data_IF_384036125629
#
_entry.id   IF_384036125629
#
_cell.length_a   1.000
_cell.length_b   1.000
_cell.length_c   1.000
_cell.angle_alpha   90.00
_cell.angle_beta   90.00
_cell.angle_gamma   90.00
#
_symmetry.space_group_name_H-M   'P 1'
#
loop_
_entity.id
_entity.type
_entity.pdbx_description
1 polymer ?
#
# COMPACT_ATOMS: atom_id res chain seq x y z
N UNK A 1 17.87 14.77 3.66
CA UNK A 1 16.93 14.39 4.46
C UNK A 1 16.51 12.81 4.26
N UNK A 2 16.84 12.00 5.10
CA UNK A 2 16.39 10.54 4.78
C UNK A 2 15.14 10.31 4.20
N UNK A 3 14.98 9.64 2.82
CA UNK A 3 13.70 9.14 3.20
C UNK A 3 13.00 8.01 3.64
N UNK A 4 11.52 8.15 4.15
CA UNK A 4 10.73 7.60 5.27
C UNK A 4 9.58 7.49 4.99
N UNK A 5 9.10 6.42 4.74
CA UNK A 5 7.52 5.67 4.64
C UNK A 5 6.93 5.78 5.96
N UNK A 6 5.84 6.19 6.46
CA UNK A 6 5.45 6.28 8.07
C UNK A 6 4.30 5.64 7.32
N UNK A 7 3.39 4.77 8.27
CA UNK A 7 2.13 3.75 8.25
C UNK A 7 1.88 3.97 9.37
N UNK A 8 0.75 4.55 9.23
CA UNK A 8 -0.44 4.32 10.35
C UNK A 8 -1.82 4.08 10.23
N UNK A 9 -2.20 2.54 11.47
CA UNK A 9 -3.42 2.27 11.73
C UNK A 9 -4.03 2.73 12.51
N UNK A 10 -5.14 2.81 12.96
CA UNK A 10 -5.98 3.24 13.79
C UNK A 10 -7.09 2.73 13.35
N UNK A 11 -8.35 3.13 14.70
CA UNK A 11 -9.88 3.29 14.83
C UNK A 11 -10.21 4.47 14.51
N UNK A 12 -11.14 4.56 13.86
CA UNK A 12 -11.55 6.03 13.31
C UNK A 12 -13.55 5.59 13.42
N UNK A 13 -14.53 7.25 14.06
CA UNK A 13 -15.70 7.02 13.74
C UNK A 13 -15.90 7.51 12.36
N UNK A 14 -16.46 6.68 11.72
CA UNK A 14 -16.40 7.21 9.85
C UNK A 14 -17.61 6.06 9.31
N UNK A 15 -18.16 6.33 8.85
CA UNK A 15 -19.23 6.03 7.33
C UNK A 15 -19.83 7.04 6.42
N UNK A 16 -20.30 6.50 5.52
CA UNK A 16 -20.66 7.26 4.53
C UNK A 16 -22.24 8.31 4.84
N UNK A 17 -22.78 7.49 5.66
CA UNK A 17 -24.24 7.66 5.83
C UNK A 17 -24.95 8.37 7.60
N UNK A 18 -23.53 7.52 8.53
CA UNK A 18 -24.47 7.44 10.11
C UNK A 18 -23.30 8.36 11.45
N UNK A 19 -22.02 8.63 10.63
CA UNK A 19 -20.88 8.35 11.86
C UNK A 19 -21.18 7.78 13.13
N UNK A 20 -21.42 6.81 13.36
CA UNK A 20 -21.52 6.13 14.51
C UNK A 20 -20.75 4.27 14.07
N UNK A 21 -20.58 4.08 13.16
CA UNK A 21 -19.61 2.79 12.98
C UNK A 21 -18.30 3.13 12.93
N UNK A 22 -17.41 2.50 13.86
CA UNK A 22 -15.94 2.36 14.40
C UNK A 22 -15.35 1.61 12.69
N UNK A 23 -14.54 1.80 12.26
CA UNK A 23 -13.74 1.49 11.39
C UNK A 23 -12.43 1.50 11.03
N UNK A 24 -11.39 0.26 10.85
CA UNK A 24 -9.98 0.65 10.70
C UNK A 24 -9.81 1.13 9.80
N UNK A 25 -8.54 2.29 9.43
CA UNK A 25 -8.07 3.38 8.90
C UNK A 25 -6.44 3.03 8.70
N UNK A 26 -6.27 2.66 7.37
CA UNK A 26 -4.98 2.69 7.38
C UNK A 26 -4.45 4.70 6.36
N UNK A 27 -3.40 4.80 7.04
CA UNK A 27 -2.52 6.19 6.27
C UNK A 27 -1.28 6.12 6.37
N UNK A 28 -0.74 6.61 4.83
CA UNK A 28 0.35 6.59 4.52
C UNK A 28 1.14 7.73 4.35
N UNK A 29 2.28 8.02 4.98
CA UNK A 29 3.02 9.35 4.50
C UNK A 29 4.67 9.21 4.60
N UNK A 30 4.89 10.03 3.54
CA UNK A 30 6.07 9.99 2.41
C UNK A 30 6.86 11.32 3.13
N UNK A 31 8.16 10.78 4.00
CA UNK A 31 8.61 11.99 4.51
C UNK A 31 9.86 11.84 4.07
N UNK A 32 10.79 13.31 3.32
CA UNK A 32 11.72 13.55 2.71
C UNK A 32 11.31 14.27 1.02
N UNK A 33 12.26 14.08 0.38
CA UNK A 33 12.33 14.28 -1.37
C UNK A 33 12.80 13.07 -1.73
N UNK A 34 11.55 13.02 -2.11
CA UNK A 34 11.70 11.83 -3.34
C UNK A 34 11.46 11.53 -4.84
N UNK A 35 12.35 12.87 -4.94
CA UNK A 35 12.33 13.08 -6.75
C UNK A 35 13.56 12.55 -7.75
N UNK A 36 14.06 11.88 -6.80
CA UNK A 36 15.39 11.12 -7.01
C UNK A 36 14.88 9.66 -6.97
N UNK A 37 14.49 9.46 -6.17
CA UNK A 37 14.08 7.33 -5.60
C UNK A 37 12.65 7.17 -6.72
N UNK A 38 12.10 7.95 -7.16
CA UNK A 38 11.30 7.47 -8.27
C UNK A 38 11.48 7.47 -9.78
N UNK A 39 12.59 8.29 -10.12
CA UNK A 39 13.58 7.92 -11.29
C UNK A 39 14.31 6.19 -11.26
N UNK A 40 14.69 5.85 -10.24
CA UNK A 40 15.68 4.74 -10.18
C UNK A 40 14.19 3.30 -10.44
N UNK A 41 13.41 3.90 -9.60
CA UNK A 41 12.82 2.44 -9.24
C UNK A 41 11.49 2.76 -10.34
N UNK A 42 11.53 3.65 -11.05
CA UNK A 42 10.36 3.62 -12.34
C UNK A 42 11.55 2.77 -13.90
N UNK A 43 12.71 2.80 -13.73
CA UNK A 43 13.25 2.29 -14.94
C UNK A 43 13.15 1.10 -14.49
N UNK A 44 12.79 0.45 -13.14
CA UNK A 44 13.32 -0.97 -13.31
C UNK A 44 12.16 -1.52 -13.56
N UNK A 45 10.67 -1.11 -13.05
CA UNK A 45 9.35 -1.87 -13.64
C UNK A 45 9.13 -1.59 -14.96
N UNK A 46 9.55 -0.33 -15.45
CA UNK A 46 9.44 0.24 -17.15
C UNK A 46 10.03 -0.25 -17.91
N UNK A 47 11.66 -0.44 -17.75
CA UNK A 47 12.50 0.12 -18.19
C UNK A 47 12.61 1.25 -18.70
N UNK A 48 13.74 1.93 -19.68
CA UNK A 48 14.00 3.68 -20.02
C UNK A 48 12.55 4.31 -20.31
N UNK A 49 11.65 3.95 -20.23
CA UNK A 49 10.85 4.24 -21.38
C UNK A 49 9.51 5.11 -20.74
N UNK A 50 9.18 5.39 -19.63
CA UNK A 50 8.41 5.33 -19.07
C UNK A 50 8.33 6.82 -17.52
N UNK A 51 9.47 7.98 -18.11
CA UNK A 51 9.02 8.33 -16.85
C UNK A 51 8.19 9.30 -16.30
N UNK A 52 7.66 9.23 -15.28
CA UNK A 52 6.44 10.11 -14.51
C UNK A 52 7.18 11.30 -14.89
N UNK A 53 5.57 12.03 -15.63
CA UNK A 53 5.96 13.78 -15.60
C UNK A 53 5.35 14.26 -14.09
N UNK A 54 4.71 13.81 -13.04
CA UNK A 54 4.68 14.15 -11.75
C UNK A 54 5.03 13.36 -10.59
N UNK A 55 6.17 14.07 -10.20
CA UNK A 55 6.97 13.28 -8.49
C UNK A 55 5.78 13.32 -7.68
N UNK A 56 4.49 13.53 -7.75
CA UNK A 56 3.39 13.46 -6.60
C UNK A 56 3.27 12.19 -6.27
N UNK A 57 3.32 11.52 -5.01
CA UNK A 57 3.28 10.78 -4.27
C UNK A 57 1.66 10.71 -4.04
N UNK A 58 0.55 9.58 -4.63
CA UNK A 58 -0.46 9.38 -4.52
C UNK A 58 -1.00 8.66 -3.12
N UNK A 59 -0.93 8.10 -2.95
CA UNK A 59 -1.15 7.61 -1.03
C UNK A 59 -2.08 6.52 -1.67
N UNK A 60 -1.48 5.75 -2.75
CA UNK A 60 -2.28 4.15 -3.40
C UNK A 60 -2.08 3.21 -2.46
N UNK A 61 -1.03 2.89 -1.48
CA UNK A 61 -1.09 2.02 -0.33
C UNK A 61 -2.00 2.15 0.49
N UNK A 62 -2.87 3.16 0.81
CA UNK A 62 -4.03 3.06 1.04
C UNK A 62 -4.99 2.51 0.43
N UNK A 63 -5.61 2.80 -1.13
CA UNK A 63 -6.66 2.10 -1.73
C UNK A 63 -6.35 1.20 -2.05
N UNK A 64 -5.31 0.53 -2.18
CA UNK A 64 -4.85 -1.00 -2.54
C UNK A 64 -5.63 -1.81 -1.46
N UNK A 65 -4.93 -1.33 -0.10
CA UNK A 65 -5.04 -2.25 1.14
C UNK A 65 -6.56 -2.38 1.61
N UNK A 66 -7.61 -0.88 1.34
CA UNK A 66 -8.59 -0.86 2.16
C UNK A 66 -9.50 -0.76 0.18
N UNK A 67 -10.43 -2.00 0.64
CA UNK A 67 -11.56 -2.29 -0.33
C UNK A 67 -13.08 -2.55 0.10
N UNK A 68 -13.41 -2.64 1.57
CA UNK A 68 -14.47 -2.51 2.04
C UNK A 68 -15.00 -1.49 2.25
N UNK A 69 -15.80 -0.97 1.84
CA UNK A 69 -16.71 0.23 2.12
C UNK A 69 -16.62 -0.11 3.90
N UNK A 70 -16.92 1.25 4.51
CA UNK A 70 -16.42 1.46 5.94
C UNK A 70 -17.30 0.32 7.03
N UNK A 71 -18.53 -0.41 6.37
CA UNK A 71 -19.29 -1.26 7.39
C UNK A 71 -18.72 -3.36 7.16
N UNK A 72 -17.87 -3.01 5.90
CA UNK A 72 -17.38 -4.49 5.92
C UNK A 72 -16.02 -4.80 5.75
N UNK A 73 -15.59 -3.90 6.52
CA UNK A 73 -13.31 -4.32 6.42
C UNK A 73 -13.13 -5.84 6.57
N UNK A 74 -14.65 -6.53 7.37
CA UNK A 74 -13.97 -7.95 7.47
C UNK A 74 -13.87 -8.72 6.40
N UNK A 75 -14.21 -8.55 5.39
CA UNK A 75 -14.47 -8.84 4.23
C UNK A 75 -13.50 -8.76 3.51
N UNK A 76 -12.68 -8.05 3.72
CA UNK A 76 -11.10 -7.71 3.27
C UNK A 76 -10.28 -8.81 3.93
N UNK A 77 -10.58 -9.26 4.72
CA UNK A 77 -9.13 -10.50 5.55
C UNK A 77 -8.94 -11.68 4.82
N UNK A 78 -10.25 -12.37 4.14
CA UNK A 78 -9.29 -13.15 3.33
C UNK A 78 -8.51 -12.98 2.40
N UNK A 79 -9.07 -12.21 1.27
CA UNK A 79 -8.35 -12.05 0.07
C UNK A 79 -6.82 -11.14 0.95
N UNK A 80 -6.70 -10.31 2.05
CA UNK A 80 -5.67 -10.10 2.20
C UNK A 80 -4.21 -11.19 3.12
N UNK A 81 -5.08 -12.41 3.03
CA UNK A 81 -4.45 -13.89 3.44
C UNK A 81 -4.19 -14.36 2.38
N UNK A 82 -4.92 -14.52 1.46
CA UNK A 82 -4.20 -14.71 0.25
C UNK A 82 -3.32 -14.28 -0.58
N UNK A 83 -3.39 -12.66 -0.27
CA UNK A 83 -2.15 -11.51 -0.89
C UNK A 83 -1.07 -11.63 0.09
N UNK A 84 -0.68 -12.46 1.53
CA UNK A 84 0.14 -12.95 2.40
C UNK A 84 0.67 -13.58 1.33
N UNK A 85 -0.06 -15.34 1.53
CA UNK A 85 0.71 -16.06 0.74
C UNK A 85 1.07 -15.49 -0.85
N UNK A 86 0.54 -15.14 -1.31
CA UNK A 86 1.47 -14.79 -2.32
C UNK A 86 2.50 -13.96 -2.64
N UNK A 87 3.14 -13.34 -1.29
CA UNK A 87 4.02 -12.14 -0.79
C UNK A 87 4.89 -12.88 -0.38
N UNK A 88 4.85 -13.94 0.71
CA UNK A 88 5.50 -14.67 0.81
C UNK A 88 6.19 -15.67 0.32
N UNK A 89 5.26 -16.31 -1.47
CA UNK A 89 6.59 -17.06 -2.14
C UNK A 89 7.43 -15.98 -2.91
N UNK A 90 7.39 -14.68 -2.98
CA UNK A 90 8.29 -13.63 -3.67
C UNK A 90 9.19 -13.65 -2.56
N UNK A 91 8.91 -13.52 -1.35
CA UNK A 91 10.20 -12.89 -0.36
C UNK A 91 11.11 -14.20 -0.34
N UNK A 92 10.56 -15.97 -0.30
CA UNK A 92 11.43 -16.89 -0.08
C UNK A 92 11.96 -17.07 -1.74
N UNK A 93 11.58 -16.49 -2.85
CA UNK A 93 12.26 -16.83 -3.73
C UNK A 93 11.49 -17.76 -5.11
N UNK A 94 10.39 -18.14 -4.37
CA UNK A 94 9.32 -19.01 -4.94
C UNK A 94 9.03 -18.77 -6.06
N UNK A 95 8.25 -17.15 -5.71
CA UNK A 95 8.14 -16.36 -7.36
C UNK A 95 8.92 -15.43 -7.63
N UNK A 96 8.92 -14.77 -8.80
CA UNK A 96 9.25 -13.61 -8.92
C UNK A 96 8.43 -12.77 -8.83
N UNK A 97 7.26 -12.35 -9.20
CA UNK A 97 6.01 -11.57 -9.32
C UNK A 97 4.81 -12.07 -8.64
N UNK A 98 3.59 -11.08 -8.41
CA UNK A 98 2.08 -11.13 -8.11
C UNK A 98 1.97 -10.19 -8.36
N UNK A 99 0.86 -9.99 -9.16
CA UNK A 99 -0.31 -8.96 -9.51
C UNK A 99 -1.66 -9.13 -8.35
N UNK A 100 -1.19 -8.25 -7.85
CA UNK A 100 -2.61 -7.69 -6.88
C UNK A 100 -3.76 -6.66 -7.47
N UNK A 101 -5.02 -7.33 -7.27
CA UNK A 101 -6.24 -6.53 -7.85
C UNK A 101 -6.82 -6.24 -6.43
N UNK A 102 -6.84 -5.39 -5.96
CA UNK A 102 -7.80 -5.30 -4.90
C UNK A 102 -7.95 -3.60 -4.33
N UNK A 103 -8.79 -2.74 -3.55
CA UNK A 103 -9.21 -1.77 -3.39
C UNK A 103 -10.06 -1.34 -5.39
N UNK A 104 -10.95 -0.28 -4.76
CA UNK A 104 -11.95 0.04 -5.67
C UNK A 104 -11.17 0.76 -7.16
N UNK A 105 -10.94 -0.12 -8.25
CA UNK A 105 -10.39 -0.07 -9.38
C UNK A 105 -8.83 -0.20 -8.73
N UNK A 106 -7.75 -0.59 -7.99
CA UNK A 106 -6.58 -0.34 -7.28
C UNK A 106 -5.83 -1.21 -7.67
N UNK A 107 -4.85 -1.14 -7.86
CA UNK A 107 -3.68 -2.82 -8.32
C UNK A 107 -2.35 -2.70 -7.63
N UNK A 108 -1.68 -3.78 -7.55
CA UNK A 108 -0.27 -3.29 -7.69
C UNK A 108 0.59 -4.66 -7.89
N UNK A 109 1.51 -4.39 -8.94
CA UNK A 109 2.78 -5.09 -9.38
C UNK A 109 3.83 -5.58 -8.11
N UNK A 110 3.82 -7.00 -7.25
CA UNK A 110 4.83 -6.71 -6.35
C UNK A 110 6.06 -8.21 -7.12
N UNK A 111 7.27 -7.14 -6.57
CA UNK A 111 8.66 -7.91 -7.04
C UNK A 111 9.00 -7.77 -6.10
N UNK A 112 10.16 -8.68 -5.77
CA UNK A 112 11.27 -8.53 -4.64
C UNK A 112 11.66 -7.26 -3.96
N UNK A 113 11.99 -6.51 -5.34
CA UNK A 113 13.05 -5.16 -5.16
C UNK A 113 12.21 -3.89 -4.83
N UNK A 114 11.01 -4.26 -5.49
CA UNK A 114 10.19 -3.14 -5.18
C UNK A 114 8.34 -3.32 -5.28
N UNK A 115 7.45 -2.95 -5.38
CA UNK A 115 6.19 -2.74 -5.57
C UNK A 115 5.87 -1.56 -6.14
N UNK A 116 4.86 -1.75 -7.07
CA UNK A 116 4.17 -0.70 -8.19
C UNK A 116 2.94 -0.16 -8.03
N UNK A 117 1.92 0.50 -7.02
CA UNK A 117 0.92 0.58 -6.94
C UNK A 117 0.01 1.65 -7.96
N UNK A 118 -0.91 1.56 -8.24
CA UNK A 118 -1.43 1.97 -9.70
C UNK A 118 -2.86 2.32 -9.50
N UNK A 119 -4.30 2.79 -10.19
CA UNK A 119 -5.47 3.02 -10.61
C UNK A 119 -5.33 2.27 -11.65
N UNK A 120 -6.19 1.38 -11.98
CA UNK A 120 -5.88 0.30 -13.04
C UNK A 120 -6.68 0.80 -14.54
N UNK A 121 -7.23 1.74 -14.48
CA UNK A 121 -8.08 2.29 -15.57
C UNK A 121 -7.40 2.87 -16.42
N UNK A 122 -6.33 4.17 -15.79
CA UNK A 122 -5.32 4.85 -15.79
C UNK A 122 -4.07 5.42 -16.21
N UNK A 123 -3.71 4.65 -15.08
CA UNK A 123 -2.13 4.54 -15.06
C UNK A 123 -1.18 4.88 -16.21
N UNK A 124 -1.60 3.85 -17.01
CA UNK A 124 -0.83 4.04 -18.19
C UNK A 124 -0.88 5.09 -19.41
N UNK A 125 -1.95 5.76 -19.44
CA UNK A 125 -2.20 7.17 -20.07
C UNK A 125 -1.90 8.29 -19.08
N UNK A 126 -1.86 8.42 -17.83
CA UNK A 126 -1.59 9.59 -16.62
C UNK A 126 -0.11 9.41 -16.18
N UNK A 127 0.12 8.33 -16.45
CA UNK A 127 1.76 8.15 -15.40
C UNK A 127 1.55 7.90 -13.90
N UNK A 128 0.18 8.06 -13.70
CA UNK A 128 -0.21 8.18 -12.32
C UNK A 128 -0.19 6.72 -11.14
N UNK A 129 0.94 6.53 -10.31
CA UNK A 129 1.47 5.33 -9.72
C UNK A 129 2.70 5.60 -8.81
N UNK A 130 2.68 4.95 -7.74
CA UNK A 130 3.29 5.06 -6.77
C UNK A 130 4.29 3.91 -6.22
N UNK A 131 5.48 4.24 -6.04
CA UNK A 131 6.61 2.83 -6.07
C UNK A 131 6.92 3.04 -4.61
N UNK A 132 7.01 1.76 -3.69
CA UNK A 132 7.81 1.51 -2.23
C UNK A 132 9.03 0.34 -2.64
N UNK A 133 9.42 0.42 -1.48
CA UNK A 133 10.27 -0.62 -1.56
C UNK A 133 9.02 -2.08 -0.74
N UNK A 134 9.78 -3.35 -1.26
CA UNK A 134 9.21 -4.66 -1.64
C UNK A 134 8.87 -5.02 0.63
N UNK A 135 10.01 -4.42 1.09
CA UNK A 135 9.70 -4.95 2.40
C UNK A 135 8.62 -3.93 3.62
N UNK A 136 8.67 -2.61 2.76
CA UNK A 136 7.16 -1.47 3.56
C UNK A 136 6.07 -2.32 2.88
N UNK A 137 6.29 -2.96 2.02
CA UNK A 137 4.91 -3.04 1.76
C UNK A 137 4.37 -4.45 2.38
N UNK A 138 5.40 -5.65 2.29
CA UNK A 138 5.47 -6.95 2.94
C UNK A 138 4.96 -6.65 4.95
N UNK A 139 5.39 -5.29 5.36
CA UNK A 139 5.47 -5.32 6.92
C UNK A 139 4.15 -4.68 6.79
N UNK A 140 3.40 -4.31 6.25
CA UNK A 140 2.57 -3.43 6.11
C UNK A 140 1.17 -4.17 5.88
N UNK A 141 1.52 -5.08 4.73
CA UNK A 141 0.63 -5.92 4.84
C UNK A 141 0.15 -7.16 5.94
N UNK A 142 1.35 -7.84 6.72
CA UNK A 142 1.32 -7.93 8.25
C UNK A 142 0.26 -7.02 9.05
N UNK A 143 0.97 -6.32 9.18
CA UNK A 143 0.91 -5.15 10.26
C UNK A 143 -0.71 -4.78 10.12
N UNK A 144 -1.24 -4.77 8.99
CA UNK A 144 -2.49 -4.59 8.84
C UNK A 144 -3.36 -5.61 9.23
N UNK A 145 -3.58 -6.68 8.69
CA UNK A 145 -4.06 -8.25 8.87
C UNK A 145 -4.18 -8.08 10.65
N UNK A 146 -3.03 -8.13 11.10
CA UNK A 146 -3.11 -8.24 12.51
C UNK A 146 -3.46 -7.19 13.18
N UNK A 147 -3.77 -5.97 12.92
CA UNK A 147 -4.84 -4.86 13.42
C UNK A 147 -5.96 -4.98 13.09
N UNK A 148 -6.69 -5.50 11.84
CA UNK A 148 -8.04 -5.65 11.15
C UNK A 148 -8.74 -7.05 12.30
N UNK A 149 -7.40 -7.59 12.65
CA UNK A 149 -8.30 -9.00 13.69
C UNK A 149 -7.98 -8.70 15.41
N UNK A 150 -7.75 -6.85 15.61
CA UNK A 150 -8.08 -6.23 17.25
C UNK A 150 -9.16 -6.12 17.53
N UNK A 151 -9.87 -6.10 18.44
CA UNK A 151 -11.20 -5.43 18.76
C UNK A 151 -10.76 -3.91 18.20
N UNK A 152 -12.30 -3.30 17.64
CA UNK A 152 -11.94 -1.66 17.77
C UNK A 152 -12.13 -0.72 19.08
N UNK A 153 -10.71 -0.18 19.12
CA UNK A 153 -10.37 0.84 19.97
C UNK A 153 -10.12 2.03 19.41
N UNK A 154 -10.32 3.57 19.73
CA UNK A 154 -9.80 4.52 19.01
C UNK A 154 -9.44 5.34 20.15
N UNK A 155 -8.50 4.63 20.66
CA UNK A 155 -7.55 5.14 21.51
C UNK A 155 -6.41 4.12 20.95
N UNK A 156 -6.49 3.31 20.37
CA UNK A 156 -5.21 2.42 19.53
C UNK A 156 -5.05 2.97 18.54
N UNK A 157 -3.71 2.98 18.82
CA UNK A 157 -2.74 3.58 16.82
C UNK A 157 -1.28 2.89 16.93
N UNK A 158 -1.40 2.26 15.60
CA UNK A 158 0.25 1.52 15.59
C UNK A 158 0.46 2.82 14.65
N UNK A 159 1.98 2.54 14.92
CA UNK A 159 2.67 3.86 13.78
C UNK A 159 4.01 3.04 13.50
N UNK A 160 4.31 2.42 12.65
CA UNK A 160 5.57 2.21 11.86
C UNK A 160 5.98 2.91 10.69
N UNK A 161 7.50 3.60 11.00
CA UNK A 161 8.32 4.19 9.69
C UNK A 161 9.18 3.33 9.22
N UNK A 162 9.73 2.97 7.80
CA UNK A 162 10.40 2.65 6.59
C UNK A 162 11.44 3.60 6.26
N UNK A 163 12.84 2.71 6.59
CA UNK A 163 13.95 4.11 5.89
C UNK A 163 13.59 3.41 4.47
N UNK A 164 13.63 4.78 3.34
CA UNK A 164 13.70 3.64 2.02
C UNK A 164 15.34 4.07 1.68
N UNK A 165 16.14 4.48 2.31
CA UNK A 165 17.82 4.67 1.72
C UNK A 165 18.56 3.24 2.26
N UNK A 166 17.76 2.32 2.81
CA UNK A 166 18.64 1.29 3.13
C UNK A 166 18.77 0.03 2.71
#
# INVERSE_FOLDING_TARGET
MNRKIRIKFNWEIGGWEDNKTVVPVITSFFIGDYSGYLKESVKYFFGEKKIQLNFNYKNYLYNVLFDGGYDSYFLIIPPLKKCIEEVEKIKSGVSENFFLEMGEGFGAEIRKEAVLLYFLYDYEKYGDYDVIPFECFYETLFGWINFLETQPDLNKEIVTEYDIDK
#
